data_IF_011384326308
#
_entry.id   IF_011384326308
#
_cell.length_a   1.000
_cell.length_b   1.000
_cell.length_c   1.000
_cell.angle_alpha   90.00
_cell.angle_beta   90.00
_cell.angle_gamma   90.00
#
_symmetry.space_group_name_H-M   'P 1'
#
loop_
_entity.id
_entity.type
_entity.pdbx_description
1 polymer ?
#
# COMPACT_ATOMS: atom_id res chain seq x y z
N UNK A 1 0.87 15.70 -11.04
CA UNK A 1 1.07 14.84 -11.76
C UNK A 1 -0.18 14.35 -12.38
N UNK A 2 -0.19 12.79 -13.06
CA UNK A 2 -1.29 11.93 -13.29
C UNK A 2 -1.34 10.94 -12.66
N UNK A 3 -2.76 10.63 -12.35
CA UNK A 3 -3.12 9.76 -11.19
C UNK A 3 -3.88 8.21 -12.76
N UNK A 4 -3.78 7.27 -12.96
CA UNK A 4 -4.20 6.05 -13.66
C UNK A 4 -4.59 5.32 -12.87
N UNK A 5 -5.56 4.58 -12.66
CA UNK A 5 -6.15 3.41 -12.22
C UNK A 5 -5.31 2.27 -12.77
N UNK A 6 -5.20 1.18 -11.58
CA UNK A 6 -4.29 0.03 -12.31
C UNK A 6 -5.42 -0.47 -13.40
N UNK A 7 -4.26 -0.97 -14.75
CA UNK A 7 -4.62 -1.67 -15.64
C UNK A 7 -4.16 -3.15 -15.93
N UNK A 8 -4.96 -4.15 -15.67
CA UNK A 8 -4.61 -5.65 -15.32
C UNK A 8 -3.92 -6.22 -16.69
N UNK A 9 -4.51 -5.52 -17.44
CA UNK A 9 -4.13 -5.72 -19.21
C UNK A 9 -2.99 -5.19 -19.63
N UNK A 10 -2.82 -3.56 -19.22
CA UNK A 10 -1.86 -3.11 -19.60
C UNK A 10 -0.81 -2.53 -18.40
N UNK A 11 -0.02 -3.75 -17.73
CA UNK A 11 0.23 -3.04 -16.24
C UNK A 11 1.64 -2.21 -16.79
N UNK A 12 1.57 -1.40 -15.43
CA UNK A 12 2.83 -0.12 -15.71
C UNK A 12 4.40 -0.70 -15.56
N UNK A 13 4.83 0.00 -16.23
CA UNK A 13 6.06 -0.19 -16.64
C UNK A 13 7.43 1.02 -15.86
N UNK A 14 8.43 0.85 -15.83
CA UNK A 14 9.43 2.02 -15.80
C UNK A 14 9.22 3.23 -16.80
N UNK A 15 8.76 2.62 -18.18
CA UNK A 15 9.06 3.92 -19.33
C UNK A 15 7.21 4.65 -19.05
N UNK A 16 6.41 4.23 -18.33
CA UNK A 16 4.96 4.27 -18.72
C UNK A 16 4.69 4.78 -17.34
N UNK A 17 5.14 4.76 -16.11
CA UNK A 17 5.01 5.10 -14.93
C UNK A 17 6.07 5.55 -14.04
N UNK A 18 6.08 6.36 -13.38
CA UNK A 18 7.03 7.17 -12.02
C UNK A 18 7.03 6.05 -10.79
N UNK A 19 5.88 6.18 -10.47
CA UNK A 19 5.36 5.22 -8.99
C UNK A 19 4.45 4.56 -8.77
N UNK A 20 4.10 3.43 -8.42
CA UNK A 20 2.88 2.26 -7.80
C UNK A 20 2.50 3.01 -6.38
N UNK A 21 0.93 2.99 -6.59
CA UNK A 21 0.84 3.37 -5.39
C UNK A 21 -0.26 2.25 -5.00
N UNK A 22 -0.23 1.59 -3.67
CA UNK A 22 -1.40 0.88 -3.43
C UNK A 22 -2.08 1.53 -2.82
N UNK A 23 -3.13 1.72 -2.68
CA UNK A 23 -4.40 2.55 -1.67
C UNK A 23 -5.13 1.27 -1.53
N UNK A 24 -5.24 0.71 0.12
CA UNK A 24 -5.78 -0.28 1.01
C UNK A 24 -6.98 0.18 1.91
N UNK A 25 -8.22 -0.30 1.81
CA UNK A 25 -9.24 0.43 2.89
C UNK A 25 -10.07 -1.00 3.32
N UNK A 26 -9.15 -2.03 3.69
CA UNK A 26 -9.87 -2.96 4.77
C UNK A 26 -10.13 -2.50 6.07
N UNK A 27 -10.99 -2.67 6.27
CA UNK A 27 -10.95 -2.83 8.10
C UNK A 27 -11.78 -4.14 8.45
N UNK A 28 -11.70 -4.20 10.09
CA UNK A 28 -12.26 -5.34 10.70
C UNK A 28 -13.66 -5.29 10.73
N UNK A 29 -14.26 -6.12 10.43
CA UNK A 29 -15.63 -6.39 10.11
C UNK A 29 -15.80 -7.56 10.61
N UNK A 30 -16.96 -7.89 11.21
CA UNK A 30 -17.01 -9.51 12.05
C UNK A 30 -17.72 -10.20 10.92
N UNK A 31 -18.01 -10.07 9.74
CA UNK A 31 -18.13 -10.88 8.68
C UNK A 31 -16.73 -11.55 7.91
N UNK A 32 -15.40 -10.82 8.29
CA UNK A 32 -14.10 -10.93 8.36
C UNK A 32 -13.57 -12.06 9.01
N UNK A 33 -12.91 -13.31 8.17
CA UNK A 33 -12.15 -13.80 9.54
C UNK A 33 -10.69 -13.54 9.08
N UNK A 34 -10.14 -12.91 8.34
CA UNK A 34 -9.25 -12.51 8.23
C UNK A 34 -8.94 -11.21 7.16
N UNK A 35 -7.83 -10.43 7.58
CA UNK A 35 -7.52 -9.22 6.73
C UNK A 35 -6.24 -9.24 6.43
N UNK A 36 -5.82 -9.36 5.13
CA UNK A 36 -4.49 -9.49 3.89
C UNK A 36 -4.44 -8.64 2.34
N UNK A 37 -3.62 -8.47 2.96
CA UNK A 37 -3.44 -8.39 1.27
C UNK A 37 -3.55 -9.27 -0.45
N UNK A 38 -4.30 -9.27 -0.67
CA UNK A 38 -5.10 -10.20 -1.63
C UNK A 38 -4.26 -9.78 -3.03
N UNK A 39 -3.07 -10.53 -3.49
CA UNK A 39 -2.51 -10.36 -4.26
C UNK A 39 -3.52 -10.53 -5.75
N UNK A 40 -4.45 -11.77 -5.50
CA UNK A 40 -5.38 -12.44 -6.62
C UNK A 40 -6.54 -10.91 -7.05
N UNK A 41 -6.99 -10.22 -6.22
CA UNK A 41 -7.46 -8.94 -6.10
C UNK A 41 -7.01 -8.12 -7.18
N UNK A 42 -5.49 -7.68 -6.44
CA UNK A 42 -5.16 -6.42 -6.67
C UNK A 42 -4.07 -6.41 -8.17
N UNK A 43 -4.43 -7.38 -8.65
CA UNK A 43 -2.89 -7.90 -9.92
C UNK A 43 -3.34 -8.03 -10.73
N UNK A 44 -4.52 -8.67 -10.60
CA UNK A 44 -5.37 -9.87 -11.79
C UNK A 44 -4.40 -10.71 -12.91
N UNK A 45 -4.44 -11.52 -13.20
CA UNK A 45 -3.79 -12.86 -13.76
C UNK A 45 -2.55 -13.13 -13.53
N UNK A 46 -2.53 -14.40 -14.08
CA UNK A 46 -1.16 -15.18 -13.60
C UNK A 46 0.26 -14.59 -13.38
N UNK A 47 0.72 -13.94 -14.47
CA UNK A 47 1.89 -12.63 -14.83
C UNK A 47 2.14 -11.89 -13.37
N UNK A 48 1.25 -11.13 -13.50
CA UNK A 48 1.05 -9.98 -12.30
C UNK A 48 0.52 -10.95 -10.87
N UNK A 49 0.48 -11.55 -10.73
CA UNK A 49 0.45 -12.58 -9.13
C UNK A 49 2.02 -12.62 -8.75
N UNK A 50 2.99 -12.67 -9.65
CA UNK A 50 4.07 -13.15 -9.49
C UNK A 50 5.07 -12.08 -9.60
N UNK A 51 4.39 -10.54 -9.89
CA UNK A 51 5.11 -9.73 -10.22
C UNK A 51 5.22 -8.59 -8.65
N UNK A 52 6.38 -8.23 -8.21
CA UNK A 52 6.13 -7.08 -7.07
C UNK A 52 7.56 -5.61 -7.83
N UNK A 53 6.42 -4.49 -7.70
CA UNK A 53 6.52 -3.61 -8.49
C UNK A 53 7.79 -2.83 -7.90
N UNK A 54 7.72 -2.80 -6.55
CA UNK A 54 9.22 -2.50 -6.13
C UNK A 54 10.39 -2.78 -6.25
N UNK A 55 10.72 -3.92 -6.89
CA UNK A 55 12.58 -4.62 -7.85
C UNK A 55 12.72 -3.51 -8.43
N UNK A 56 12.03 -2.79 -9.60
CA UNK A 56 12.08 -2.07 -10.81
C UNK A 56 11.31 -1.05 -10.78
N UNK A 57 10.62 -0.53 -9.69
CA UNK A 57 9.93 0.83 -9.62
C UNK A 57 9.68 1.82 -8.20
N UNK A 58 9.50 3.12 -8.15
CA UNK A 58 9.01 3.56 -7.00
C UNK A 58 7.94 2.88 -6.55
N UNK A 59 7.40 2.46 -5.28
CA UNK A 59 6.34 1.57 -4.84
C UNK A 59 6.16 2.04 -3.83
N UNK A 60 4.63 2.76 -3.58
CA UNK A 60 4.27 2.57 -1.96
C UNK A 60 2.93 2.46 -1.83
N UNK A 61 2.42 1.94 -0.70
CA UNK A 61 1.55 1.25 0.05
C UNK A 61 1.01 2.29 1.17
N UNK A 62 -0.37 2.64 1.05
CA UNK A 62 -1.12 3.23 1.86
C UNK A 62 -2.36 2.57 2.56
N UNK A 63 -2.14 2.26 3.86
CA UNK A 63 -3.50 1.89 4.52
C UNK A 63 -4.10 2.52 5.46
N UNK A 64 -5.24 2.58 4.75
CA UNK A 64 -6.11 3.42 5.46
C UNK A 64 -7.02 2.78 6.67
N UNK A 65 -6.58 1.49 7.21
CA UNK A 65 -7.29 0.29 8.25
C UNK A 65 -6.33 -0.25 8.91
N UNK A 66 -6.50 -1.62 8.24
CA UNK A 66 -5.64 -2.55 8.93
C UNK A 66 -3.62 -2.26 8.61
N UNK A 67 -3.12 -2.23 9.77
CA UNK A 67 -1.67 -1.98 9.92
C UNK A 67 -0.67 -2.42 9.24
N UNK A 68 -1.26 -3.72 9.37
CA UNK A 68 0.20 -4.72 9.50
C UNK A 68 0.33 -5.79 8.01
N UNK A 69 0.07 -4.63 7.04
CA UNK A 69 0.27 -4.73 5.41
C UNK A 69 1.89 -5.36 5.41
N UNK A 70 2.61 -4.99 5.82
CA UNK A 70 4.26 -5.53 5.80
C UNK A 70 3.95 -6.54 6.17
N UNK A 71 3.64 -7.54 6.50
CA UNK A 71 3.29 -8.90 6.67
C UNK A 71 3.13 -9.72 5.02
N UNK A 72 2.19 -9.19 4.59
CA UNK A 72 1.84 -9.87 2.75
C UNK A 72 2.47 -8.90 1.84
N UNK A 73 2.85 -8.16 2.28
CA UNK A 73 3.88 -7.48 0.82
C UNK A 73 5.57 -7.00 1.88
N UNK A 74 6.46 -7.74 2.55
CA UNK A 74 7.41 -7.88 2.74
C UNK A 74 8.24 -7.37 1.92
N UNK A 75 9.37 -6.23 2.19
CA UNK A 75 10.37 -5.46 1.19
C UNK A 75 9.60 -3.82 0.72
N UNK A 76 8.53 -4.12 0.86
CA UNK A 76 7.97 -2.79 0.05
C UNK A 76 8.62 -1.68 0.86
N UNK A 77 9.29 -0.53 0.20
CA UNK A 77 10.21 0.45 0.57
C UNK A 77 9.53 1.23 1.66
N UNK A 78 8.16 1.98 0.93
CA UNK A 78 7.13 2.51 1.88
C UNK A 78 6.12 2.21 2.02
N UNK A 79 5.88 2.00 3.37
CA UNK A 79 4.16 1.76 4.01
C UNK A 79 3.76 2.72 4.82
N UNK A 80 2.79 3.64 4.63
CA UNK A 80 2.03 4.72 5.54
C UNK A 80 0.87 4.23 6.35
N UNK A 81 0.62 3.71 7.07
CA UNK A 81 -0.09 3.67 7.89
C UNK A 81 -1.65 4.76 8.32
N UNK A 82 -2.42 4.89 7.85
CA UNK A 82 -3.38 6.50 7.90
C UNK A 82 -4.54 5.69 8.53
N UNK A 83 -4.91 4.97 9.13
CA UNK A 83 -5.70 4.21 10.12
C UNK A 83 -7.15 3.80 9.83
N UNK A 84 -7.23 5.22 9.28
CA UNK A 84 -8.85 5.08 8.91
C UNK A 84 -9.24 5.97 7.54
N UNK A 85 -10.61 5.46 6.86
CA UNK A 85 -10.65 6.11 5.48
C UNK A 85 -11.30 6.82 5.79
N UNK A 86 -11.66 8.05 6.49
CA UNK A 86 -12.08 9.27 6.56
C UNK A 86 -11.38 10.10 5.80
N UNK A 87 -12.30 11.33 5.17
CA UNK A 87 -11.82 12.38 4.33
C UNK A 87 -10.83 12.85 5.07
N UNK A 88 -10.72 13.62 6.16
CA UNK A 88 -9.72 14.42 6.31
C UNK A 88 -8.37 13.37 6.74
N UNK A 89 -8.41 11.92 6.91
CA UNK A 89 -7.15 11.25 6.37
C UNK A 89 -6.74 11.02 5.66
N UNK A 90 -7.25 11.14 4.34
CA UNK A 90 -6.99 10.95 3.09
C UNK A 90 -6.50 12.12 2.62
N UNK A 91 -6.44 13.06 2.77
CA UNK A 91 -6.38 14.66 2.39
C UNK A 91 -5.00 15.01 3.33
N UNK A 92 -5.08 14.00 4.86
CA UNK A 92 -3.80 14.54 5.51
C UNK A 92 -2.84 14.09 4.45
N UNK A 93 -2.69 12.72 4.31
CA UNK A 93 -1.79 11.61 3.73
C UNK A 93 -1.54 12.43 2.21
N UNK A 94 -2.45 13.04 1.23
CA UNK A 94 -2.24 13.81 0.19
C UNK A 94 -1.20 14.77 0.61
N UNK A 95 -1.54 15.80 1.39
CA UNK A 95 -0.63 16.79 1.73
C UNK A 95 0.87 16.51 2.42
N UNK A 96 1.21 15.11 2.57
CA UNK A 96 2.26 14.53 2.85
C UNK A 96 3.29 13.83 1.66
N UNK A 97 2.46 13.39 1.17
CA UNK A 97 3.29 12.46 -0.19
C UNK A 97 3.42 13.44 -1.08
N UNK A 98 2.89 14.66 -1.19
CA UNK A 98 2.88 15.82 -2.42
C UNK A 98 4.00 17.21 -1.47
N UNK A 99 4.48 16.65 -0.42
CA UNK A 99 5.73 17.53 0.14
C UNK A 99 5.03 18.68 0.98
N UNK A 100 4.07 18.79 1.63
CA UNK A 100 3.15 20.14 1.85
C UNK A 100 2.87 19.87 3.44
N UNK A 101 3.27 19.07 3.63
CA UNK A 101 3.29 18.95 5.17
C UNK A 101 4.36 17.57 5.54
N UNK A 102 5.27 17.50 6.59
CA UNK A 102 5.72 16.02 7.29
C UNK A 102 4.57 15.38 7.65
N UNK A 103 5.02 13.95 7.61
CA UNK A 103 5.16 12.98 8.33
C UNK A 103 5.21 13.15 10.11
N UNK A 104 4.53 13.06 11.19
CA UNK A 104 4.53 13.35 12.09
C UNK A 104 3.92 12.43 13.15
N UNK A 105 3.20 11.08 12.67
CA UNK A 105 2.60 10.11 13.39
C UNK A 105 3.75 9.38 13.61
N UNK A 106 3.44 8.69 14.76
CA UNK A 106 4.01 7.70 15.63
C UNK A 106 3.35 6.34 15.61
N UNK A 107 3.72 5.28 15.25
CA UNK A 107 2.47 3.78 14.99
C UNK A 107 2.28 3.45 16.84
N UNK A 108 1.08 3.50 16.87
CA UNK A 108 0.43 2.68 17.93
C UNK A 108 0.88 1.46 18.47
N UNK A 109 1.28 0.68 17.40
CA UNK A 109 1.63 -1.14 17.16
C UNK A 109 2.56 -0.96 16.88
N UNK A 110 3.30 -2.52 16.94
CA UNK A 110 4.31 -3.15 16.21
C UNK A 110 4.27 -3.21 14.64
N UNK A 111 4.02 -2.31 13.47
CA UNK A 111 3.93 -2.55 12.18
C UNK A 111 4.48 -3.82 11.70
N UNK A 112 5.56 -4.17 11.92
CA UNK A 112 6.02 -5.54 11.63
C UNK A 112 5.87 -6.27 11.99
N UNK A 113 4.79 -6.23 13.00
CA UNK A 113 4.23 -7.48 14.23
C UNK A 113 5.02 -8.84 14.30
N UNK A 114 6.46 -8.30 14.63
CA UNK A 114 7.66 -9.30 14.91
C UNK A 114 8.15 -9.89 13.78
N UNK A 115 7.58 -9.92 12.70
CA UNK A 115 8.03 -10.39 11.10
C UNK A 115 9.17 -10.27 11.10
N UNK A 116 10.81 -11.16 11.12
CA UNK A 116 12.04 -10.32 10.52
C UNK A 116 11.59 -9.33 9.15
N UNK A 117 10.95 -10.54 8.43
CA UNK A 117 10.89 -10.06 6.48
C UNK A 117 10.28 -9.17 6.34
N UNK A 118 9.70 -8.22 7.49
CA UNK A 118 8.97 -7.08 6.86
C UNK A 118 9.62 -5.86 7.18
N UNK A 119 10.80 -6.28 8.14
CA UNK A 119 11.73 -5.08 7.94
C UNK A 119 13.02 -4.58 6.69
N UNK A 120 12.82 -5.54 6.30
CA UNK A 120 13.93 -5.92 4.86
C UNK A 120 13.08 -5.58 3.54
#
# INVERSE_FOLDING_TARGET
FVVTPFDPANPPTPATTDLVLYVMCDESSLGKSRIFLNWRQEQEGLRNLMTRYWHDMPTALVSFGHPYYLQDAPRIPVCINAYAPVPEAQLAVLERLTGNASFTGVSPVDAFAGAPDARY
#
